data_IF_647120547204
#
_entry.id   IF_647120547204
#
_cell.length_a   1.000
_cell.length_b   1.000
_cell.length_c   1.000
_cell.angle_alpha   90.00
_cell.angle_beta   90.00
_cell.angle_gamma   90.00
#
_symmetry.space_group_name_H-M   'P 1'
#
loop_
_entity.id
_entity.type
_entity.pdbx_description
1 polymer ?
#
# COMPACT_ATOMS: atom_id res chain seq x y z
N UNK A 1 68.37 -1.90 34.28
CA UNK A 1 68.45 -0.97 33.34
C UNK A 1 67.08 -0.17 34.18
N UNK A 2 67.72 1.12 34.14
CA UNK A 2 66.01 1.72 35.13
C UNK A 2 65.93 2.53 34.18
N UNK A 3 64.27 2.43 33.45
CA UNK A 3 63.68 3.21 32.81
C UNK A 3 63.15 4.42 33.33
N UNK A 4 63.94 5.64 32.41
CA UNK A 4 63.98 6.59 32.81
C UNK A 4 62.08 7.67 32.16
N UNK A 5 61.57 7.49 33.84
CA UNK A 5 60.21 8.20 33.19
C UNK A 5 60.40 9.45 32.71
N UNK A 6 60.96 10.10 33.00
CA UNK A 6 60.86 11.65 32.87
C UNK A 6 60.65 12.21 31.40
N UNK A 7 60.75 10.98 30.81
CA UNK A 7 60.91 11.25 29.12
C UNK A 7 59.42 11.18 28.72
N UNK A 8 58.56 10.24 29.72
CA UNK A 8 56.98 10.63 29.21
C UNK A 8 56.24 12.21 29.77
N UNK A 9 57.33 13.01 30.35
CA UNK A 9 56.68 14.31 31.12
C UNK A 9 56.90 15.48 30.07
N UNK A 10 57.69 14.82 28.87
CA UNK A 10 57.98 16.37 27.89
C UNK A 10 56.96 17.06 27.35
N UNK A 11 56.97 18.57 27.55
CA UNK A 11 55.52 18.85 27.42
C UNK A 11 55.37 18.63 25.91
N UNK A 12 56.32 18.69 25.21
CA UNK A 12 55.78 18.33 23.45
C UNK A 12 55.76 17.44 22.99
N UNK A 13 55.92 16.10 23.87
CA UNK A 13 54.94 15.09 23.37
C UNK A 13 54.02 14.49 23.83
N UNK A 14 53.40 15.29 25.31
CA UNK A 14 52.25 15.40 25.34
C UNK A 14 50.84 16.71 24.52
N UNK A 15 51.96 17.76 24.18
CA UNK A 15 51.00 18.02 22.86
C UNK A 15 50.93 17.70 21.29
N UNK A 16 51.85 16.71 20.82
CA UNK A 16 52.18 16.30 20.10
C UNK A 16 51.12 15.15 19.86
N UNK A 17 50.52 14.53 21.10
CA UNK A 17 49.78 13.59 21.34
C UNK A 17 47.93 13.77 21.21
N UNK A 18 48.11 14.98 22.09
CA UNK A 18 46.73 15.92 21.98
C UNK A 18 46.19 16.28 20.21
N UNK A 19 47.03 16.82 19.93
CA UNK A 19 47.15 17.38 18.31
C UNK A 19 46.96 15.98 17.69
N UNK A 20 47.15 14.91 17.64
CA UNK A 20 47.21 13.77 16.63
C UNK A 20 45.62 13.15 17.19
N UNK A 21 45.45 13.16 18.47
CA UNK A 21 43.87 12.96 19.04
C UNK A 21 43.14 13.81 18.42
N UNK A 22 43.17 15.27 18.18
CA UNK A 22 42.29 15.75 17.52
C UNK A 22 42.29 16.04 15.97
N UNK A 23 43.18 15.51 15.59
CA UNK A 23 43.36 15.41 13.82
C UNK A 23 42.44 13.90 14.03
N UNK A 24 42.86 12.97 14.27
CA UNK A 24 42.30 11.69 14.12
C UNK A 24 40.93 11.57 14.63
N UNK A 25 40.28 12.54 15.41
CA UNK A 25 38.94 12.31 15.80
C UNK A 25 38.21 13.58 14.56
N UNK A 26 38.80 14.17 14.21
CA UNK A 26 38.28 15.13 13.58
C UNK A 26 38.07 14.22 11.67
N UNK A 27 39.16 13.57 11.56
CA UNK A 27 38.96 12.98 10.23
C UNK A 27 37.94 11.64 10.61
N UNK A 28 38.14 10.54 11.86
CA UNK A 28 36.63 9.85 12.51
C UNK A 28 35.38 10.11 11.84
N UNK A 29 35.22 11.73 12.47
CA UNK A 29 33.87 12.24 11.97
C UNK A 29 33.66 12.64 11.52
N UNK A 30 34.70 12.92 10.34
CA UNK A 30 34.27 13.29 9.06
C UNK A 30 34.04 11.88 7.66
N UNK A 31 34.79 10.88 8.23
CA UNK A 31 34.23 9.61 7.31
C UNK A 31 33.19 8.84 8.56
N UNK A 32 32.69 9.07 9.31
CA UNK A 32 31.29 8.45 9.97
C UNK A 32 30.43 9.77 9.44
N UNK A 33 30.24 10.71 8.46
CA UNK A 33 29.21 11.70 8.23
C UNK A 33 29.23 11.69 6.63
N UNK A 34 30.25 11.15 5.60
CA UNK A 34 30.48 10.96 4.79
C UNK A 34 30.08 9.78 4.27
N UNK A 35 30.20 8.66 5.51
CA UNK A 35 29.42 7.24 5.22
C UNK A 35 27.87 7.45 5.74
N UNK A 36 27.25 8.03 6.59
CA UNK A 36 26.08 8.60 6.43
C UNK A 36 25.47 9.02 5.52
N UNK A 37 26.05 10.12 5.15
CA UNK A 37 25.63 10.64 4.05
C UNK A 37 25.42 9.83 2.90
N UNK A 38 26.04 8.78 2.00
CA UNK A 38 26.36 7.83 1.53
C UNK A 38 24.98 7.29 1.50
N UNK A 39 24.62 6.80 2.64
CA UNK A 39 23.78 5.42 2.94
C UNK A 39 22.45 6.33 3.27
N UNK A 40 22.18 6.98 3.16
CA UNK A 40 21.29 8.06 3.04
C UNK A 40 20.36 8.20 1.08
N UNK A 41 21.90 8.73 0.71
CA UNK A 41 21.94 8.36 -0.90
C UNK A 41 20.93 7.14 -1.41
N UNK A 42 22.08 6.10 -0.87
CA UNK A 42 21.63 4.97 -1.57
C UNK A 42 19.97 4.52 -1.23
N UNK A 43 19.55 4.76 0.33
CA UNK A 43 18.15 4.77 0.62
C UNK A 43 17.16 5.34 -0.50
N UNK A 44 17.50 7.23 -0.75
CA UNK A 44 16.90 7.27 -1.36
C UNK A 44 16.63 7.01 -2.82
N UNK A 45 17.63 6.61 -3.16
CA UNK A 45 17.53 6.02 -5.02
C UNK A 45 17.18 4.97 -5.06
N UNK A 46 16.88 3.88 -3.92
CA UNK A 46 16.15 2.61 -3.43
C UNK A 46 14.79 3.08 -3.74
N UNK A 47 14.35 3.80 -2.59
CA UNK A 47 12.77 4.31 -2.70
C UNK A 47 12.10 5.15 -4.08
N UNK A 48 13.40 5.83 -4.47
CA UNK A 48 12.89 6.28 -6.04
C UNK A 48 12.62 5.20 -6.96
N UNK A 49 13.61 4.15 -6.95
CA UNK A 49 13.37 2.65 -8.02
C UNK A 49 12.06 2.09 -7.91
N UNK A 50 11.89 1.73 -6.49
CA UNK A 50 11.05 1.16 -6.29
C UNK A 50 9.57 2.10 -6.00
N UNK A 51 9.11 3.43 -6.11
CA UNK A 51 7.98 4.11 -6.31
C UNK A 51 8.08 3.76 -7.81
N UNK A 52 8.74 4.04 -8.41
CA UNK A 52 9.24 4.14 -9.99
C UNK A 52 8.63 3.03 -10.91
N UNK A 53 9.21 1.54 -9.99
CA UNK A 53 8.33 0.30 -10.06
C UNK A 53 6.80 0.20 -10.03
N UNK A 54 6.67 0.36 -8.70
CA UNK A 54 4.94 0.66 -8.41
C UNK A 54 4.02 1.73 -9.14
N UNK A 55 4.37 2.43 -9.79
CA UNK A 55 4.13 3.34 -10.97
C UNK A 55 3.97 2.45 -11.93
N UNK A 56 4.18 0.73 -11.97
CA UNK A 56 3.81 0.49 -13.71
C UNK A 56 3.65 -0.12 -13.44
N UNK A 57 2.95 -0.92 -12.05
CA UNK A 57 1.75 -2.17 -12.44
C UNK A 57 0.57 -1.29 -12.48
N UNK A 58 -0.99 -1.84 -12.79
CA UNK A 58 -2.43 -1.89 -12.86
C UNK A 58 -2.79 -2.20 -11.43
N UNK A 59 -2.49 -2.43 -10.11
CA UNK A 59 -2.37 -2.19 -9.23
C UNK A 59 -2.48 -1.05 -8.60
N UNK A 60 -3.69 -0.60 -7.54
CA UNK A 60 -3.96 0.89 -7.25
C UNK A 60 -2.41 0.16 -5.88
N UNK A 61 -1.87 1.38 -5.78
CA UNK A 61 -1.18 0.92 -3.77
C UNK A 61 -0.77 2.35 -3.12
N UNK A 62 -1.29 2.16 -1.84
CA UNK A 62 -0.98 3.34 -0.89
C UNK A 62 -0.72 2.90 0.19
N UNK A 63 0.47 3.84 0.73
CA UNK A 63 1.37 2.83 1.65
C UNK A 63 0.76 4.16 3.04
N UNK A 64 0.47 4.52 4.08
CA UNK A 64 0.03 4.82 5.25
C UNK A 64 0.82 4.32 6.24
N UNK A 65 1.03 5.72 6.83
CA UNK A 65 1.74 5.58 7.88
C UNK A 65 0.89 4.91 9.28
N UNK A 66 1.86 5.04 10.37
CA UNK A 66 0.69 4.56 11.87
C UNK A 66 -0.17 5.58 12.28
N UNK A 67 0.08 7.03 11.45
CA UNK A 67 -1.52 8.00 11.78
C UNK A 67 -2.42 7.87 10.71
N UNK A 68 -2.33 6.51 9.68
CA UNK A 68 -3.48 6.86 8.69
C UNK A 68 -2.90 8.10 7.84
N UNK A 69 -1.83 8.84 7.58
CA UNK A 69 -1.37 9.20 6.38
C UNK A 69 -0.80 8.81 5.57
N UNK A 70 -1.18 9.04 4.44
CA UNK A 70 -0.51 8.68 2.75
C UNK A 70 1.06 9.32 2.86
N UNK A 71 1.71 7.92 2.60
CA UNK A 71 2.86 8.54 2.38
C UNK A 71 3.26 8.38 1.02
N UNK A 72 2.91 7.69 0.40
CA UNK A 72 2.92 6.93 -1.21
C UNK A 72 1.51 6.82 -1.93
N UNK A 73 1.09 7.23 -2.79
CA UNK A 73 0.14 7.07 -3.76
C UNK A 73 0.83 6.72 -5.27
N UNK A 74 0.78 5.61 -5.64
CA UNK A 74 1.10 5.05 -6.77
C UNK A 74 -0.04 5.48 -8.13
N UNK A 75 0.64 5.70 -9.16
CA UNK A 75 0.10 6.02 -10.77
C UNK A 75 -1.86 5.45 -10.57
N UNK A 76 -1.68 4.06 -10.59
CA UNK A 76 -3.28 3.36 -10.62
C UNK A 76 -3.89 3.68 -9.76
N UNK A 77 -3.58 3.74 -8.38
CA UNK A 77 -4.22 4.35 -7.74
C UNK A 77 -4.99 5.69 -8.12
N UNK A 78 -3.98 6.97 -8.46
CA UNK A 78 -4.52 8.18 -8.75
C UNK A 78 -5.48 7.97 -9.89
N UNK A 79 -5.08 6.78 -11.04
CA UNK A 79 -6.44 6.98 -12.05
C UNK A 79 -7.45 6.16 -11.94
N UNK A 80 -7.89 5.26 -10.82
CA UNK A 80 -8.71 4.71 -10.59
C UNK A 80 -9.76 5.84 -9.80
N UNK A 81 -9.01 6.13 -8.94
CA UNK A 81 -10.13 7.46 -8.14
C UNK A 81 -10.30 8.64 -8.50
N UNK A 82 -9.82 8.62 -10.07
CA UNK A 82 -9.08 10.38 -10.17
C UNK A 82 -8.74 11.18 -9.12
N UNK A 83 -7.75 10.86 -8.43
CA UNK A 83 -7.29 11.79 -7.46
C UNK A 83 -6.24 12.50 -8.40
N UNK A 84 -6.37 14.07 -8.19
CA UNK A 84 -5.19 14.72 -8.75
C UNK A 84 -3.64 14.81 -7.70
N UNK A 85 -2.77 14.75 -9.01
CA UNK A 85 -1.35 14.59 -7.94
C UNK A 85 -1.05 15.49 -7.21
N UNK A 86 -1.55 16.82 -7.16
CA UNK A 86 -1.48 17.82 -6.22
C UNK A 86 -1.80 17.24 -4.96
N UNK A 87 -3.15 16.49 -4.70
CA UNK A 87 -3.77 16.25 -3.67
C UNK A 87 -3.19 14.72 -3.17
N UNK A 88 -2.42 14.11 -4.02
CA UNK A 88 -2.06 13.10 -3.44
C UNK A 88 -0.48 13.07 -2.89
N UNK A 89 0.40 13.61 -3.76
CA UNK A 89 1.11 14.56 -3.28
C UNK A 89 1.34 15.56 -1.49
N UNK A 90 -0.15 15.73 -1.82
CA UNK A 90 -0.03 16.51 -0.26
C UNK A 90 -0.01 15.53 0.69
N UNK A 91 0.02 14.05 0.69
CA UNK A 91 0.23 13.72 1.64
C UNK A 91 -1.15 13.14 2.72
N UNK A 92 -2.26 12.98 2.47
CA UNK A 92 -3.42 13.30 2.58
C UNK A 92 -3.72 12.66 3.81
N UNK A 93 -4.45 12.29 4.64
CA UNK A 93 -4.73 11.52 5.68
C UNK A 93 -6.06 10.26 5.01
N UNK A 94 -6.09 9.12 5.30
CA UNK A 94 -6.72 8.31 4.42
C UNK A 94 -8.89 8.77 4.72
N UNK A 95 -9.19 9.42 5.49
CA UNK A 95 -10.32 9.71 5.61
C UNK A 95 -10.55 10.97 4.23
N UNK A 96 -9.34 11.71 4.06
CA UNK A 96 -9.55 12.83 3.33
C UNK A 96 -9.50 11.94 1.55
N UNK A 97 -8.81 11.09 1.84
CA UNK A 97 -8.91 10.14 0.39
C UNK A 97 -10.43 9.52 0.14
N UNK A 98 -10.89 9.30 1.35
CA UNK A 98 -12.57 8.71 1.37
C UNK A 98 -13.61 9.88 0.53
N UNK A 99 -13.50 10.92 1.19
CA UNK A 99 -13.95 11.68 1.09
C UNK A 99 -13.98 12.29 -0.33
N UNK A 100 -12.59 12.20 -1.08
CA UNK A 100 -12.47 12.74 -2.02
C UNK A 100 -12.97 11.28 -3.07
N UNK A 101 -13.50 10.22 -2.67
CA UNK A 101 -14.24 9.14 -3.58
C UNK A 101 -15.09 9.50 -3.30
N UNK A 102 -15.96 9.82 -2.68
CA UNK A 102 -17.73 10.47 -2.23
C UNK A 102 -17.90 11.40 -2.72
N UNK A 103 -16.99 12.43 -2.74
CA UNK A 103 -17.79 13.68 -3.36
C UNK A 103 -16.87 13.70 -5.20
N UNK A 104 -16.36 12.65 -5.68
CA UNK A 104 -16.46 12.24 -7.08
C UNK A 104 -17.46 11.38 -7.60
N UNK A 105 -17.75 10.82 -6.92
CA UNK A 105 -19.15 9.65 -7.13
C UNK A 105 -18.40 8.26 -7.98
N UNK A 106 -17.05 8.22 -6.57
CA UNK A 106 -15.99 7.31 -7.44
C UNK A 106 -17.00 5.31 -7.14
N UNK A 107 -17.70 5.72 -6.17
CA UNK A 107 -18.84 4.43 -6.14
C UNK A 107 -19.83 4.08 -6.60
N UNK A 108 -20.43 3.13 -6.72
CA UNK A 108 -21.82 2.63 -7.29
C UNK A 108 -22.26 2.46 -6.32
N UNK A 109 -22.54 3.27 -5.23
CA UNK A 109 -23.89 2.72 -3.69
C UNK A 109 -24.38 4.04 -3.92
N UNK A 110 -25.61 3.56 -3.44
CA UNK A 110 -26.68 4.98 -3.21
C UNK A 110 -26.22 5.81 -2.05
N UNK A 111 -27.01 7.36 -2.60
CA UNK A 111 -26.01 8.12 -1.68
C UNK A 111 -26.16 8.17 0.25
N UNK A 112 -27.48 7.55 0.17
CA UNK A 112 -27.59 7.17 1.67
C UNK A 112 -26.64 6.07 2.46
N UNK A 113 -26.11 5.01 1.75
CA UNK A 113 -25.18 4.02 2.23
C UNK A 113 -23.84 4.69 2.00
N UNK A 114 -23.17 5.51 1.43
CA UNK A 114 -21.95 6.09 1.09
C UNK A 114 -21.59 6.50 2.39
N UNK A 115 -21.96 7.19 2.98
CA UNK A 115 -21.20 7.94 4.25
C UNK A 115 -21.41 6.50 5.71
N UNK A 116 -21.80 5.83 5.92
CA UNK A 116 -21.70 4.08 6.29
C UNK A 116 -20.66 3.60 5.36
N UNK A 117 -21.02 3.18 4.65
CA UNK A 117 -19.78 2.16 3.86
C UNK A 117 -18.54 3.24 4.34
N UNK A 118 -18.08 4.68 3.70
CA UNK A 118 -16.70 5.45 4.49
C UNK A 118 -16.24 5.62 5.88
N UNK A 119 -17.12 5.34 6.66
CA UNK A 119 -17.17 5.32 8.08
C UNK A 119 -16.35 3.82 8.65
N UNK A 120 -16.94 2.59 7.82
CA UNK A 120 -16.82 1.37 8.41
C UNK A 120 -15.78 0.89 7.53
N UNK A 121 -15.22 1.29 6.27
CA UNK A 121 -13.80 1.27 6.03
C UNK A 121 -12.83 2.21 6.18
N UNK A 122 -12.57 2.96 7.33
CA UNK A 122 -12.13 3.65 7.57
C UNK A 122 -11.61 2.79 8.78
N UNK A 123 -12.71 2.65 9.45
CA UNK A 123 -12.17 1.90 10.97
C UNK A 123 -11.41 0.35 10.68
N UNK A 124 -12.37 -0.44 9.42
CA UNK A 124 -11.59 -1.10 9.11
C UNK A 124 -10.26 -1.52 8.65
N UNK A 125 -9.55 -0.37 8.08
CA UNK A 125 -8.09 -0.04 7.80
C UNK A 125 -7.27 0.41 9.47
N UNK A 126 -8.03 1.11 9.84
CA UNK A 126 -7.81 1.11 11.22
C UNK A 126 -7.35 0.33 11.90
N UNK A 127 -8.29 -0.34 12.07
CA UNK A 127 -7.86 -1.81 12.99
C UNK A 127 -6.87 -3.16 11.96
N UNK A 128 -6.46 -2.51 10.96
CA UNK A 128 -5.63 -3.48 10.18
C UNK A 128 -5.88 -4.59 9.83
N UNK A 129 -7.83 -4.46 9.74
CA UNK A 129 -8.31 -5.93 9.52
C UNK A 129 -7.87 -6.53 7.72
N UNK A 130 -7.93 -7.56 7.39
CA UNK A 130 -6.94 -7.69 5.82
C UNK A 130 -8.26 -8.28 5.17
N UNK A 131 -9.45 -8.49 5.59
CA UNK A 131 -10.80 -9.08 4.52
C UNK A 131 -10.44 -7.95 3.35
N UNK A 132 -10.40 -8.83 2.49
CA UNK A 132 -10.74 -8.04 0.99
C UNK A 132 -12.00 -7.63 1.07
N UNK A 133 -12.52 -6.55 -0.13
CA UNK A 133 -13.77 -6.56 -0.34
C UNK A 133 -14.08 -6.19 -1.73
N UNK A 134 -14.75 -6.70 -2.85
CA UNK A 134 -15.23 -6.39 -3.50
C UNK A 134 -15.91 -4.77 -3.82
N UNK A 135 -15.39 -4.06 -4.59
CA UNK A 135 -16.44 -2.40 -4.95
C UNK A 135 -16.37 -2.56 -6.41
N UNK A 136 -17.61 -1.93 -6.80
CA UNK A 136 -18.14 -1.72 -7.87
C UNK A 136 -18.20 -0.26 -7.81
N UNK A 137 -17.23 0.45 -9.02
CA UNK A 137 -16.99 1.83 -9.23
C UNK A 137 -18.01 2.27 -10.17
N UNK A 138 -18.36 3.87 -9.78
CA UNK A 138 -19.83 4.22 -11.38
C UNK A 138 -19.26 4.01 -12.83
N UNK A 139 -17.78 3.64 -13.16
CA UNK A 139 -17.38 3.47 -14.49
C UNK A 139 -17.34 1.78 -15.00
N UNK A 140 -18.43 0.92 -13.93
CA UNK A 140 -18.71 0.48 -13.73
C UNK A 140 -17.24 -1.18 -13.58
N UNK A 141 -16.71 -1.15 -13.30
CA UNK A 141 -15.16 -1.79 -13.25
C UNK A 141 -14.96 -2.01 -11.85
N UNK A 142 -15.20 -3.50 -11.20
CA UNK A 142 -14.57 -3.80 -9.95
C UNK A 142 -13.50 -3.68 -9.62
N UNK A 143 -13.46 -3.24 -8.60
CA UNK A 143 -12.01 -3.28 -8.03
C UNK A 143 -11.85 -4.50 -6.47
N UNK A 144 -10.62 -5.27 -6.58
CA UNK A 144 -11.02 -5.75 -5.26
C UNK A 144 -9.94 -5.38 -4.24
N UNK A 145 -10.44 -4.31 -3.15
CA UNK A 145 -9.66 -3.87 -2.00
C UNK A 145 -9.17 -4.59 -1.04
N UNK A 146 -7.85 -4.83 -0.77
CA UNK A 146 -7.47 -5.07 0.63
C UNK A 146 -6.63 -4.38 1.18
N UNK A 147 -5.77 -4.65 2.97
CA UNK A 147 -5.37 -3.60 3.55
C UNK A 147 -4.66 -5.13 4.18
N UNK A 148 -3.29 -4.25 4.03
CA UNK A 148 -1.88 -5.14 4.72
C UNK A 148 -1.03 -4.26 6.16
N UNK A 149 -1.52 -4.78 6.98
CA UNK A 149 -0.54 -4.62 8.36
C UNK A 149 1.02 -4.69 7.65
N UNK A 150 1.64 -3.44 8.14
CA UNK A 150 2.91 -3.52 7.58
C UNK A 150 3.99 -3.48 9.39
N UNK A 151 5.20 -3.53 8.94
CA UNK A 151 6.31 -3.16 10.47
C UNK A 151 5.85 -2.24 10.93
N UNK A 152 6.17 -1.75 11.44
CA UNK A 152 6.21 -0.17 12.67
C UNK A 152 4.63 0.41 12.53
N UNK A 153 3.85 -0.78 12.68
CA UNK A 153 2.36 0.43 12.47
C UNK A 153 1.78 0.80 11.20
N UNK A 154 2.83 1.02 9.97
CA UNK A 154 1.79 1.02 8.72
C UNK A 154 1.17 0.43 8.20
N UNK A 155 0.35 0.76 7.24
CA UNK A 155 -0.26 -0.21 6.42
C UNK A 155 -0.28 -0.31 5.00
N UNK A 156 -0.61 -1.06 4.10
CA UNK A 156 -0.34 -0.55 2.81
C UNK A 156 -2.12 -1.39 2.35
N UNK A 157 -2.36 -0.30 1.59
CA UNK A 157 -4.23 -0.48 0.90
C UNK A 157 -3.71 -1.02 -0.59
N UNK A 158 -4.08 -2.13 -1.43
CA UNK A 158 -4.11 -2.54 -2.49
C UNK A 158 -5.70 -2.60 -3.24
N UNK A 159 -5.40 -1.72 -4.61
CA UNK A 159 -6.97 -2.03 -5.40
C UNK A 159 -6.51 -2.79 -7.01
N UNK A 160 -7.25 -3.69 -6.85
CA UNK A 160 -6.65 -4.41 -8.41
C UNK A 160 -7.97 -4.57 -8.61
N UNK A 161 -7.85 -4.41 -10.26
CA UNK A 161 -9.04 -4.56 -11.19
C UNK A 161 -9.13 -6.10 -11.14
N UNK A 162 -10.80 -6.54 -10.73
CA UNK A 162 -11.03 -7.66 -11.47
C UNK A 162 -12.62 -8.23 -11.99
N UNK A 163 -12.90 -7.25 -12.65
CA UNK A 163 -14.07 -6.82 -13.70
C UNK A 163 -13.67 -7.69 -14.61
N UNK A 164 -13.06 -8.85 -14.89
CA UNK A 164 -13.22 -9.82 -15.90
C UNK A 164 -13.34 -11.35 -14.99
N UNK A 165 -12.82 -11.07 -13.63
CA UNK A 165 -13.03 -12.27 -13.02
C UNK A 165 -14.35 -12.33 -12.80
N UNK A 166 -14.82 -11.52 -12.20
CA UNK A 166 -16.57 -10.91 -11.54
C UNK A 166 -17.80 -11.18 -12.69
N UNK A 167 -16.94 -10.92 -14.24
CA UNK A 167 -17.88 -11.39 -15.38
C UNK A 167 -18.26 -12.97 -15.31
N UNK A 168 -16.72 -13.60 -15.88
CA UNK A 168 -16.67 -15.02 -15.92
C UNK A 168 -17.34 -15.66 -14.84
N UNK A 169 -17.42 -15.02 -13.33
CA UNK A 169 -17.94 -16.01 -12.38
C UNK A 169 -19.72 -15.65 -12.52
N UNK A 170 -19.88 -14.61 -12.93
CA UNK A 170 -21.59 -14.10 -13.13
C UNK A 170 -21.91 -14.97 -13.70
N UNK A 171 -21.18 -14.93 -15.07
CA UNK A 171 -21.65 -16.12 -16.90
C UNK A 171 -21.50 -17.23 -16.52
N UNK A 172 -20.71 -17.63 -15.44
CA UNK A 172 -20.72 -19.52 -15.01
C UNK A 172 -22.16 -19.84 -13.89
N UNK A 173 -22.18 -18.82 -13.21
CA UNK A 173 -23.22 -18.99 -12.22
C UNK A 173 -24.83 -18.65 -13.15
N UNK A 174 -24.75 -18.00 -14.29
CA UNK A 174 -25.98 -18.11 -14.75
C UNK A 174 -26.11 -19.53 -15.56
N UNK A 175 -24.65 -19.73 -16.21
CA UNK A 175 -24.89 -20.95 -17.13
C UNK A 175 -25.23 -22.47 -16.23
N UNK A 176 -24.92 -22.75 -15.23
CA UNK A 176 -24.89 -23.73 -14.20
C UNK A 176 -26.93 -23.59 -13.72
N UNK A 177 -26.69 -22.16 -13.97
CA UNK A 177 -28.31 -22.63 -12.91
C UNK A 177 -29.53 -23.05 -14.59
N UNK A 178 -28.87 -21.77 -15.99
CA UNK A 178 -29.99 -22.70 -16.79
C UNK A 178 -29.35 -24.15 -16.94
N UNK A 179 -28.71 -24.84 -16.83
CA UNK A 179 -28.10 -26.37 -17.15
C UNK A 179 -29.04 -27.32 -16.45
N UNK A 180 -29.15 -26.67 -14.78
CA UNK A 180 -30.16 -27.22 -14.13
C UNK A 180 -31.61 -27.09 -13.91
N UNK A 181 -31.93 -25.30 -14.78
CA UNK A 181 -33.61 -25.51 -14.76
C UNK A 181 -33.55 -26.48 -16.29
N UNK A 182 -32.69 -26.70 -16.62
CA UNK A 182 -33.70 -27.42 -18.38
C UNK A 182 -33.53 -28.93 -18.09
N UNK A 183 -32.68 -29.72 -17.14
CA UNK A 183 -32.25 -30.67 -16.61
C UNK A 183 -33.70 -31.46 -15.79
N UNK A 184 -33.76 -29.95 -15.03
CA UNK A 184 -35.48 -30.07 -13.88
C UNK A 184 -36.82 -30.25 -15.32
N UNK A 185 -36.94 -29.69 -16.32
CA UNK A 185 -37.74 -29.52 -17.14
C UNK A 185 -37.51 -30.88 -17.72
N UNK A 186 -36.76 -31.39 -18.45
CA UNK A 186 -36.64 -32.24 -19.29
C UNK A 186 -37.30 -34.03 -18.07
N UNK A 187 -36.63 -34.03 -17.00
CA UNK A 187 -37.24 -34.84 -15.35
C UNK A 187 -38.86 -34.38 -15.88
N UNK A 188 -39.26 -33.64 -15.61
CA UNK A 188 -40.56 -32.99 -15.57
C UNK A 188 -41.91 -33.39 -17.18
N UNK A 189 -40.33 -33.88 -17.75
CA UNK A 189 -41.82 -33.72 -19.22
C UNK A 189 -41.86 -35.12 -19.47
N UNK A 190 -40.56 -36.12 -19.19
CA UNK A 190 -40.68 -37.46 -19.40
C UNK A 190 -41.37 -38.24 -18.37
N UNK A 191 -41.59 -37.64 -17.19
CA UNK A 191 -42.48 -38.28 -15.84
C UNK A 191 -43.94 -37.92 -16.00
N UNK A 192 -44.83 -37.02 -17.47
CA UNK A 192 -45.43 -36.50 -17.50
C UNK A 192 -45.84 -37.70 -18.69
N UNK A 193 -45.21 -38.35 -19.79
CA UNK A 193 -45.03 -39.23 -20.69
C UNK A 193 -45.43 -40.81 -20.30
N UNK A 194 -44.68 -41.02 -19.33
CA UNK A 194 -44.95 -42.14 -18.24
C UNK A 194 -46.08 -42.56 -18.25
N UNK A 195 -47.00 -41.72 -17.44
CA UNK A 195 -48.18 -41.46 -16.58
C UNK A 195 -49.66 -41.18 -17.56
N UNK A 196 -49.34 -41.46 -19.03
CA UNK A 196 -50.60 -41.58 -20.10
C UNK A 196 -50.33 -42.82 -20.72
N UNK A 197 -50.21 -43.70 -20.49
CA UNK A 197 -50.18 -45.15 -20.77
C UNK A 197 -50.75 -45.75 -19.81
#
# INVERSE_FOLDING_TARGET
MQFDWTLLFHPALATALALFAVVGGAVAIGNRRLKARQRDLERRATADRLSAALDRIDIGVVLLNADTRAEFINRAFRAQFRLPDAKADSKPPLIALMYHCRDNHAFELPEDEVEGFVARRVEMIRAGDPTPMNLRLANGEVLRLSCTALPVGGRMLSSTPVTDLVRRSDDRAHRDHYLSVRDTGELFAERHLDAAE
#
